data_IF_692034834522
#
_entry.id   IF_692034834522
#
_cell.length_a   1.000
_cell.length_b   1.000
_cell.length_c   1.000
_cell.angle_alpha   90.00
_cell.angle_beta   90.00
_cell.angle_gamma   90.00
#
_symmetry.space_group_name_H-M   'P 1'
#
loop_
_entity.id
_entity.type
_entity.pdbx_description
1 polymer ?
#
# COMPACT_ATOMS: atom_id res chain seq x y z
N UNK A 1 -19.12 21.19 -7.76
CA UNK A 1 -18.41 20.13 -6.87
C UNK A 1 -17.31 19.08 -7.53
N UNK A 2 -16.71 19.02 -8.98
CA UNK A 2 -16.04 18.71 -9.55
C UNK A 2 -14.50 18.85 -9.42
N UNK A 3 -14.49 20.37 -8.93
CA UNK A 3 -13.07 21.24 -8.54
C UNK A 3 -12.53 20.93 -7.13
N UNK A 4 -13.97 20.64 -5.84
CA UNK A 4 -13.21 19.87 -4.81
C UNK A 4 -13.57 18.47 -4.91
N UNK A 5 -13.23 18.03 -5.41
CA UNK A 5 -13.74 16.22 -5.94
C UNK A 5 -12.13 15.76 -6.41
N UNK A 6 -11.41 17.07 -7.62
CA UNK A 6 -9.77 17.01 -8.31
C UNK A 6 -9.27 17.47 -7.03
N UNK A 7 -9.25 18.52 -6.09
CA UNK A 7 -8.63 18.73 -5.14
C UNK A 7 -8.13 18.07 -3.69
N UNK A 8 -9.14 17.70 -3.19
CA UNK A 8 -9.15 16.15 -2.15
C UNK A 8 -8.60 14.91 -3.17
N UNK A 9 -9.04 14.55 -4.31
CA UNK A 9 -8.19 13.42 -5.11
C UNK A 9 -6.80 13.54 -4.92
N UNK A 10 -6.08 14.56 -5.73
CA UNK A 10 -4.50 15.10 -6.09
C UNK A 10 -3.96 15.32 -4.25
N UNK A 11 -4.89 15.41 -2.93
CA UNK A 11 -4.24 14.93 -1.53
C UNK A 11 -3.85 14.40 -1.15
N UNK A 12 -5.10 13.26 -1.51
CA UNK A 12 -5.20 11.80 -1.26
C UNK A 12 -3.64 10.99 -2.15
N UNK A 13 -3.58 11.28 -3.27
CA UNK A 13 -2.62 10.49 -4.02
C UNK A 13 -1.44 11.09 -3.41
N UNK A 14 -1.23 12.29 -3.23
CA UNK A 14 0.03 12.69 -2.60
C UNK A 14 0.35 12.23 -1.22
N UNK A 15 -0.73 11.86 -0.57
CA UNK A 15 -0.45 11.33 1.27
C UNK A 15 -2.06 10.80 1.69
N UNK A 16 -2.39 9.42 1.07
CA UNK A 16 -3.27 8.56 1.40
C UNK A 16 -3.54 8.75 3.27
N UNK A 17 -2.86 9.12 4.06
CA UNK A 17 -2.93 9.01 5.45
C UNK A 17 -3.54 9.84 5.80
N UNK A 18 -3.54 11.06 5.28
CA UNK A 18 -4.59 12.57 5.62
C UNK A 18 -5.91 11.65 5.99
N UNK A 19 -5.96 12.57 7.41
CA UNK A 19 -7.38 12.23 8.47
C UNK A 19 -8.45 13.24 7.42
N UNK A 20 -9.85 13.08 7.20
CA UNK A 20 -11.08 13.78 6.65
C UNK A 20 -11.06 15.07 7.37
N UNK A 21 -10.42 15.36 8.49
CA UNK A 21 -10.24 16.74 9.70
C UNK A 21 -8.68 17.07 8.60
N UNK A 22 -7.68 16.54 8.85
CA UNK A 22 -6.72 17.20 8.03
C UNK A 22 -6.97 17.97 6.67
N UNK A 23 -7.82 17.13 6.02
CA UNK A 23 -8.62 17.40 4.34
C UNK A 23 -9.45 18.43 4.43
N UNK A 24 -10.29 18.50 5.44
CA UNK A 24 -11.02 19.61 5.68
C UNK A 24 -9.94 21.18 5.95
N UNK A 25 -9.13 20.85 6.95
CA UNK A 25 -8.13 22.06 7.22
C UNK A 25 -7.68 22.64 6.22
N UNK A 26 -6.95 21.60 5.10
CA UNK A 26 -6.13 22.14 4.33
C UNK A 26 -6.80 22.60 2.96
N UNK A 27 -8.23 21.88 2.85
CA UNK A 27 -8.70 22.21 2.13
C UNK A 27 -9.54 23.40 1.83
N UNK A 28 -10.40 24.26 2.92
CA UNK A 28 -11.27 24.78 3.53
C UNK A 28 -12.60 23.91 2.97
N UNK A 29 -12.88 22.60 3.22
CA UNK A 29 -14.19 22.14 2.34
C UNK A 29 -14.33 21.80 4.05
N UNK A 30 -16.08 21.86 3.90
CA UNK A 30 -16.70 20.81 4.85
C UNK A 30 -16.07 19.70 5.33
N UNK A 31 -16.47 19.32 6.62
CA UNK A 31 -15.63 17.93 6.86
C UNK A 31 -17.03 16.57 6.38
N UNK A 32 -18.10 17.18 6.73
CA UNK A 32 -18.98 15.88 5.54
C UNK A 32 -19.39 16.44 4.67
N UNK A 33 -18.80 17.42 3.62
CA UNK A 33 -18.74 17.06 2.26
C UNK A 33 -17.29 16.63 2.63
N UNK A 34 -16.17 16.33 2.41
CA UNK A 34 -15.31 15.63 2.59
C UNK A 34 -15.35 13.83 2.68
N UNK A 35 -15.96 13.84 3.95
CA UNK A 35 -16.93 12.35 4.22
C UNK A 35 -17.22 12.00 2.71
N UNK A 36 -18.44 12.52 2.68
CA UNK A 36 -19.03 12.41 0.92
C UNK A 36 -18.10 11.85 -0.10
N UNK A 37 -17.49 12.42 -0.60
CA UNK A 37 -16.85 12.91 -1.57
C UNK A 37 -15.38 11.43 -1.68
N UNK A 38 -14.62 11.22 -0.25
CA UNK A 38 -14.53 10.05 -0.18
C UNK A 38 -15.23 8.87 -0.08
N UNK A 39 -16.18 8.99 0.59
CA UNK A 39 -16.88 7.54 0.68
C UNK A 39 -17.83 7.14 -0.96
N UNK A 40 -18.50 8.52 -1.36
CA UNK A 40 -19.39 8.20 -2.57
C UNK A 40 -18.66 8.07 -4.15
N UNK A 41 -17.91 9.07 -3.99
CA UNK A 41 -17.49 9.92 -5.09
C UNK A 41 -16.06 8.81 -5.42
N UNK A 42 -14.75 8.41 -4.41
CA UNK A 42 -13.98 7.90 -4.34
C UNK A 42 -13.75 6.46 -4.15
N UNK A 43 -15.38 5.93 -3.17
CA UNK A 43 -15.48 4.58 -2.99
C UNK A 43 -14.52 4.63 -2.15
N UNK A 44 -13.87 5.04 -1.37
CA UNK A 44 -12.82 4.16 -0.19
C UNK A 44 -13.01 4.28 0.86
N UNK A 45 -12.84 3.01 1.72
CA UNK A 45 -13.19 2.68 3.27
C UNK A 45 -12.04 3.39 3.84
N UNK A 46 -12.28 3.46 5.33
CA UNK A 46 -10.84 3.43 6.48
C UNK A 46 -10.57 1.41 6.41
N UNK A 47 -9.35 1.88 6.15
CA UNK A 47 -8.25 0.61 6.30
C UNK A 47 -7.30 0.93 7.45
N UNK A 48 -7.49 -0.20 8.53
CA UNK A 48 -6.31 -0.53 8.97
C UNK A 48 -4.59 -0.23 8.45
N UNK A 49 -3.92 0.24 8.95
CA UNK A 49 -2.44 0.25 8.75
C UNK A 49 -1.67 -1.10 8.94
N UNK A 50 -1.19 -1.78 7.69
CA UNK A 50 -0.75 -3.22 8.09
C UNK A 50 0.35 -2.91 8.61
N UNK A 51 0.78 -3.92 9.33
CA UNK A 51 1.92 -3.64 10.68
C UNK A 51 2.85 -4.44 9.53
N UNK A 52 4.26 -3.95 9.14
CA UNK A 52 5.26 -4.36 8.83
C UNK A 52 6.68 -4.34 9.27
N UNK A 53 6.85 -5.76 9.81
CA UNK A 53 7.92 -6.20 10.51
C UNK A 53 9.13 -5.41 10.44
N UNK A 54 9.66 -4.62 9.13
CA UNK A 54 10.76 -3.92 9.30
C UNK A 54 10.63 -2.55 8.06
N UNK A 55 11.35 -2.13 7.79
CA UNK A 55 11.94 -1.03 6.59
C UNK A 55 12.68 -1.27 5.92
N UNK A 56 12.49 -1.52 4.51
CA UNK A 56 13.47 -1.91 4.07
C UNK A 56 14.12 -1.25 3.57
N UNK A 57 15.65 -1.10 3.46
CA UNK A 57 16.77 -0.39 2.33
C UNK A 57 16.10 -0.47 0.63
N UNK A 58 16.70 0.49 -0.14
CA UNK A 58 16.49 0.46 -1.16
C UNK A 58 17.33 -0.82 -1.89
N UNK A 59 18.47 -0.86 -1.25
CA UNK A 59 19.08 -1.95 -1.66
C UNK A 59 18.58 -3.33 -1.00
N UNK A 60 18.38 -3.88 0.12
CA UNK A 60 17.30 -4.79 0.28
C UNK A 60 15.86 -5.16 -0.42
N UNK A 61 15.32 -3.77 -1.18
CA UNK A 61 14.43 -4.62 -2.00
C UNK A 61 14.82 -4.81 -3.07
N UNK A 62 15.78 -4.07 -3.16
CA UNK A 62 16.22 -4.69 -5.20
C UNK A 62 16.51 -6.45 -4.63
N UNK A 63 18.16 -6.35 -3.88
CA UNK A 63 18.25 -7.63 -3.64
C UNK A 63 17.23 -8.51 -3.77
N UNK A 64 15.86 -8.37 -2.88
CA UNK A 64 14.71 -9.01 -3.16
C UNK A 64 14.05 -9.67 -3.85
N UNK A 65 13.64 -8.50 -5.22
CA UNK A 65 13.21 -8.85 -6.52
C UNK A 65 13.91 -9.51 -6.96
N UNK A 66 15.21 -9.63 -7.18
CA UNK A 66 16.15 -10.20 -7.62
C UNK A 66 16.26 -11.89 -7.97
N UNK A 67 16.45 -12.30 -6.06
CA UNK A 67 16.21 -13.08 -5.53
C UNK A 67 14.58 -13.83 -5.84
N UNK A 68 13.81 -13.18 -5.67
CA UNK A 68 12.65 -13.36 -6.54
C UNK A 68 12.27 -13.69 -7.32
N UNK A 69 13.02 -13.30 -7.98
CA UNK A 69 12.58 -13.32 -10.00
C UNK A 69 13.38 -14.78 -10.39
N UNK A 70 14.60 -14.83 -9.53
CA UNK A 70 15.53 -15.81 -10.09
C UNK A 70 15.05 -17.14 -9.34
N UNK A 71 14.28 -16.95 -8.43
CA UNK A 71 13.56 -17.85 -7.64
C UNK A 71 12.47 -18.74 -8.28
N UNK A 72 11.33 -17.89 -9.06
CA UNK A 72 10.33 -18.03 -9.95
C UNK A 72 10.64 -18.23 -10.99
N UNK A 73 11.88 -18.24 -11.81
CA UNK A 73 12.37 -18.74 -12.89
C UNK A 73 12.60 -19.98 -12.90
N UNK A 74 13.53 -20.62 -11.68
CA UNK A 74 13.63 -22.00 -11.44
C UNK A 74 12.74 -23.09 -11.40
N UNK A 75 11.49 -22.19 -10.38
CA UNK A 75 10.31 -23.06 -10.07
C UNK A 75 9.52 -23.18 -11.34
N UNK A 76 9.74 -22.43 -12.44
CA UNK A 76 8.69 -22.75 -13.61
C UNK A 76 9.77 -23.51 -14.41
N UNK A 77 11.04 -23.18 -14.32
CA UNK A 77 12.13 -24.74 -15.21
C UNK A 77 11.68 -25.79 -14.65
N UNK A 78 11.66 -25.84 -13.05
CA UNK A 78 11.84 -27.31 -12.60
C UNK A 78 10.22 -27.07 -11.84
N UNK A 79 8.78 -27.54 -11.76
CA UNK A 79 7.91 -27.57 -10.72
C UNK A 79 7.96 -28.33 -10.00
N UNK A 80 8.75 -29.30 -9.85
CA UNK A 80 9.38 -30.39 -8.29
C UNK A 80 10.28 -29.75 -7.74
N UNK A 81 10.83 -28.57 -7.92
CA UNK A 81 12.34 -27.98 -6.98
C UNK A 81 11.32 -27.52 -5.49
N UNK A 82 10.52 -27.59 -4.82
CA UNK A 82 9.73 -27.49 -4.02
C UNK A 82 9.77 -28.51 -3.23
N UNK A 83 9.82 -29.61 -3.98
CA UNK A 83 9.06 -30.92 -2.99
C UNK A 83 10.88 -31.47 -2.34
N UNK A 84 11.51 -30.66 -2.55
CA UNK A 84 13.44 -30.92 -2.22
C UNK A 84 13.38 -29.70 -0.98
N UNK A 85 12.69 -28.93 -0.84
CA UNK A 85 13.05 -27.66 -0.34
C UNK A 85 12.99 -28.26 1.54
N UNK A 86 13.74 -27.85 2.56
CA UNK A 86 13.81 -28.20 3.64
C UNK A 86 14.09 -26.84 4.55
N UNK A 87 13.09 -26.77 4.90
CA UNK A 87 13.37 -25.13 5.81
C UNK A 87 13.26 -25.11 7.36
N UNK A 88 14.00 -24.70 8.10
CA UNK A 88 13.77 -24.62 9.26
C UNK A 88 13.64 -22.60 9.93
N UNK A 89 13.11 -22.80 11.13
CA UNK A 89 13.76 -21.20 11.17
C UNK A 89 12.92 -21.17 12.91
N UNK A 90 14.06 -21.00 13.59
CA UNK A 90 14.00 -20.79 15.08
C UNK A 90 13.52 -19.57 15.96
N UNK A 91 11.86 -19.88 15.96
CA UNK A 91 11.38 -18.89 16.13
C UNK A 91 11.90 -17.93 18.03
N UNK A 92 12.67 -17.24 18.25
CA UNK A 92 12.69 -16.92 19.46
C UNK A 92 12.08 -15.92 19.82
#
# INVERSE_FOLDING_TARGET
>A
MDENIEKIGKLICENRRLSIRGLAEITRIDKECVRHILHESFNMRKVWAKLVPKLLTPKQKESRMNICADTLNNIDTDPGLLDAVITCDDNI
#
